data_IF_370934606712
#
_entry.id   IF_370934606712
#
_cell.length_a   1.000
_cell.length_b   1.000
_cell.length_c   1.000
_cell.angle_alpha   90.00
_cell.angle_beta   90.00
_cell.angle_gamma   90.00
#
_symmetry.space_group_name_H-M   'P 1'
#
loop_
_entity.id
_entity.type
_entity.pdbx_description
1 polymer ?
#
# COMPACT_ATOMS: atom_id res chain seq x y z
N UNK A 1 27.82 -9.30 12.68
CA UNK A 1 26.83 -8.89 12.64
C UNK A 1 26.06 -7.77 13.00
N UNK A 2 26.05 -6.41 12.10
CA UNK A 2 25.58 -5.21 12.60
C UNK A 2 23.90 -4.91 12.35
N UNK A 3 22.96 -4.29 13.03
CA UNK A 3 21.83 -3.62 12.77
C UNK A 3 21.70 -3.68 10.95
N UNK A 4 22.20 -3.28 10.46
CA UNK A 4 22.14 -3.16 8.82
C UNK A 4 22.40 -4.67 8.28
N UNK A 5 23.18 -5.33 8.57
CA UNK A 5 23.48 -6.50 8.18
C UNK A 5 22.24 -7.77 8.13
N UNK A 6 21.20 -7.58 9.84
CA UNK A 6 20.23 -7.73 9.97
C UNK A 6 18.81 -7.13 9.20
N UNK A 7 19.03 -6.13 8.99
CA UNK A 7 18.23 -4.91 7.78
C UNK A 7 18.03 -5.88 6.64
N UNK A 8 19.22 -5.93 5.70
CA UNK A 8 19.63 -6.88 4.48
C UNK A 8 19.26 -8.28 4.80
N UNK A 9 19.19 -9.17 5.69
CA UNK A 9 18.18 -10.21 6.20
C UNK A 9 16.85 -10.30 5.42
N UNK A 10 16.45 -9.51 6.95
CA UNK A 10 15.07 -8.87 7.04
C UNK A 10 14.50 -8.55 5.53
N UNK A 11 14.93 -7.71 4.70
CA UNK A 11 14.49 -7.45 2.92
C UNK A 11 14.80 -8.43 2.14
N UNK A 12 15.61 -9.00 2.39
CA UNK A 12 15.65 -10.71 1.24
C UNK A 12 14.91 -12.00 1.99
N UNK A 13 14.65 -11.68 3.38
CA UNK A 13 13.38 -12.53 3.39
C UNK A 13 12.28 -12.26 2.99
N UNK A 14 11.80 -11.12 3.40
CA UNK A 14 10.49 -10.41 2.55
C UNK A 14 10.40 -10.28 1.05
N UNK A 15 10.87 -10.26 0.43
CA UNK A 15 11.53 -10.66 -1.10
C UNK A 15 10.69 -12.21 -1.57
N UNK A 16 11.67 -12.87 -0.46
CA UNK A 16 11.28 -14.61 -0.64
C UNK A 16 9.79 -14.93 -0.49
N UNK A 17 8.93 -13.59 0.61
CA UNK A 17 7.69 -14.55 0.74
C UNK A 17 6.50 -14.00 -0.55
N UNK A 18 5.78 -15.83 -0.38
CA UNK A 18 4.76 -15.47 -1.78
C UNK A 18 3.90 -14.53 -1.85
N UNK A 19 3.71 -14.07 -0.64
CA UNK A 19 2.56 -12.84 -0.31
C UNK A 19 3.18 -11.72 -1.28
N UNK A 20 4.39 -11.25 -1.03
CA UNK A 20 5.48 -10.33 -2.05
C UNK A 20 5.47 -10.76 -3.71
N UNK A 21 5.73 -11.79 -3.44
CA UNK A 21 5.90 -12.59 -5.38
C UNK A 21 4.34 -11.91 -5.68
N UNK A 22 3.33 -12.63 -4.97
CA UNK A 22 2.18 -12.08 -5.45
C UNK A 22 1.43 -11.16 -6.09
N UNK A 23 1.53 -10.21 -4.63
CA UNK A 23 1.66 -8.46 -4.87
C UNK A 23 2.37 -8.47 -5.89
N UNK A 24 3.14 -8.83 -6.12
CA UNK A 24 4.77 -7.70 -7.06
C UNK A 24 3.81 -8.25 -8.82
N UNK A 25 3.62 -9.60 -8.77
CA UNK A 25 2.95 -10.23 -10.13
C UNK A 25 1.43 -9.59 -10.30
N UNK A 26 0.62 -9.15 -9.11
CA UNK A 26 -0.48 -8.80 -9.71
C UNK A 26 -0.46 -7.32 -9.87
N UNK A 27 0.04 -6.72 -9.38
CA UNK A 27 0.96 -5.22 -9.75
C UNK A 27 1.36 -5.45 -11.25
N UNK A 28 2.46 -6.41 -12.04
CA UNK A 28 2.58 -6.44 -13.03
C UNK A 28 1.02 -6.58 -13.94
N UNK A 29 0.55 -7.26 -13.75
CA UNK A 29 -0.49 -7.57 -14.52
C UNK A 29 -1.73 -6.45 -14.56
N UNK A 30 -1.85 -5.17 -13.49
CA UNK A 30 -2.05 -4.45 -13.88
C UNK A 30 -1.97 -2.94 -14.41
N UNK A 31 -0.46 -3.31 -14.77
CA UNK A 31 0.74 -2.03 -15.30
C UNK A 31 0.24 -2.79 -16.86
N UNK A 32 0.11 -4.11 -17.33
CA UNK A 32 0.03 -4.40 -18.65
C UNK A 32 -1.23 -3.76 -19.50
N UNK A 33 -2.23 -3.24 -18.38
CA UNK A 33 -3.42 -2.98 -19.05
C UNK A 33 -3.45 -0.83 -18.82
N UNK A 34 -3.49 -0.90 -19.83
CA UNK A 34 -2.98 0.54 -19.31
C UNK A 34 -4.60 1.20 -19.01
N UNK A 35 -6.07 0.19 -18.96
CA UNK A 35 -6.95 1.26 -18.50
C UNK A 35 -7.04 0.92 -16.70
N UNK A 36 -6.68 0.13 -16.05
CA UNK A 36 -6.62 -0.64 -15.14
C UNK A 36 -5.07 0.20 -14.76
N UNK A 37 -4.26 0.33 -14.95
CA UNK A 37 -2.90 1.10 -14.76
C UNK A 37 -3.50 2.58 -14.23
N UNK A 38 -4.49 3.38 -15.53
CA UNK A 38 -4.82 4.68 -15.12
C UNK A 38 -5.41 4.83 -14.25
N UNK A 39 -6.87 4.08 -13.54
CA UNK A 39 -7.60 4.26 -12.62
C UNK A 39 -6.97 3.92 -11.17
N UNK A 40 -6.05 3.02 -11.05
CA UNK A 40 -4.78 2.57 -9.39
C UNK A 40 -4.65 4.13 -9.14
N UNK A 41 -3.64 4.76 -10.27
CA UNK A 41 -3.15 5.57 -10.31
C UNK A 41 -3.64 7.06 -10.03
N UNK A 42 -4.91 7.16 -10.52
CA UNK A 42 -5.89 8.24 -10.24
C UNK A 42 -6.23 7.78 -8.68
N UNK A 43 -6.94 6.59 -8.41
CA UNK A 43 -7.06 6.24 -6.82
C UNK A 43 -5.67 6.68 -5.83
N UNK A 44 -4.67 6.33 -6.31
CA UNK A 44 -3.60 6.23 -4.89
C UNK A 44 -3.13 7.72 -5.26
N UNK A 45 -3.25 8.66 -6.26
CA UNK A 45 -2.78 9.89 -6.14
C UNK A 45 -3.43 10.90 -5.13
N UNK A 46 -5.10 10.21 -5.22
CA UNK A 46 -6.34 10.96 -4.72
C UNK A 46 -6.07 10.51 -3.44
N UNK A 47 -5.80 9.37 -3.34
CA UNK A 47 -5.58 8.98 -1.36
C UNK A 47 -4.22 9.58 -0.97
N UNK A 48 -3.21 9.88 -1.76
CA UNK A 48 -1.63 10.60 -1.11
C UNK A 48 -2.46 12.06 -0.86
N UNK A 49 -3.16 13.10 -1.91
CA UNK A 49 -3.70 14.03 -1.72
C UNK A 49 -4.50 14.18 -0.30
N UNK A 50 -5.30 13.31 0.00
CA UNK A 50 -6.31 13.48 1.20
C UNK A 50 -5.25 13.38 2.42
N UNK A 51 -4.47 12.09 2.10
CA UNK A 51 -3.66 12.22 3.41
C UNK A 51 -2.65 13.08 3.63
N UNK A 52 -1.98 13.74 2.83
CA UNK A 52 -1.15 14.91 2.94
C UNK A 52 -1.60 15.86 3.49
N UNK A 53 -3.41 16.47 3.27
CA UNK A 53 -3.84 17.31 3.69
C UNK A 53 -4.49 16.66 5.06
N UNK A 54 -4.73 15.84 5.68
CA UNK A 54 -4.91 15.19 7.54
C UNK A 54 -3.23 15.47 7.65
N UNK A 55 -2.15 14.78 7.06
CA UNK A 55 -1.19 15.57 8.08
C UNK A 55 -0.74 16.65 8.06
N UNK A 56 -1.20 17.06 6.84
CA UNK A 56 -0.59 19.02 7.38
C UNK A 56 -1.82 19.64 8.25
N UNK A 57 -2.96 18.85 8.77
CA UNK A 57 -3.81 19.45 9.66
C UNK A 57 -5.00 20.61 8.39
N UNK A 58 -4.90 20.21 7.19
CA UNK A 58 -5.30 21.04 6.08
C UNK A 58 -7.09 20.64 6.48
N UNK A 59 -8.48 21.08 6.26
CA UNK A 59 -9.53 20.44 5.86
C UNK A 59 -9.80 19.81 4.65
N UNK A 60 -10.04 18.24 4.64
CA UNK A 60 -10.58 17.99 3.71
C UNK A 60 -11.70 17.73 3.52
N UNK A 61 -12.65 18.18 2.62
CA UNK A 61 -13.57 18.09 1.87
C UNK A 61 -14.29 16.83 2.17
N UNK A 62 -15.65 16.93 2.34
CA UNK A 62 -16.20 15.37 2.56
C UNK A 62 -16.55 15.20 0.99
N UNK A 63 -16.62 15.89 0.05
CA UNK A 63 -16.99 15.66 -1.37
C UNK A 63 -15.14 15.13 -1.84
N UNK A 64 -14.03 15.53 -0.98
CA UNK A 64 -13.29 14.71 -1.52
C UNK A 64 -13.08 13.18 -1.08
N UNK A 65 -14.00 13.37 -0.07
CA UNK A 65 -13.61 11.79 0.48
C UNK A 65 -14.52 11.14 -0.66
N UNK A 66 -15.66 11.21 -0.64
CA UNK A 66 -16.76 10.99 -0.97
C UNK A 66 -16.39 10.24 -2.48
N UNK A 67 -15.54 11.48 -3.43
CA UNK A 67 -14.93 10.91 -4.64
C UNK A 67 -14.25 9.42 -4.33
N UNK A 68 -13.24 9.77 -3.19
CA UNK A 68 -11.90 8.72 -3.09
C UNK A 68 -13.16 7.18 -2.77
N UNK A 69 -14.02 7.36 -1.90
CA UNK A 69 -15.04 6.17 -2.21
C UNK A 69 -15.70 5.53 -3.03
N UNK A 70 -16.00 6.57 -3.84
CA UNK A 70 -16.54 6.67 -5.57
C UNK A 70 -15.37 5.36 -6.22
N UNK A 71 -14.01 6.25 -6.39
CA UNK A 71 -12.74 5.40 -6.94
C UNK A 71 -13.00 4.30 -6.36
N UNK A 72 -12.72 3.99 -5.23
CA UNK A 72 -12.83 2.77 -4.59
C UNK A 72 -13.54 1.75 -4.99
N UNK A 73 -14.88 2.22 -4.83
CA UNK A 73 -16.08 1.27 -5.45
C UNK A 73 -15.68 0.75 -6.99
N UNK A 74 -15.12 1.42 -7.72
CA UNK A 74 -14.92 1.63 -8.79
C UNK A 74 -14.21 0.39 -9.28
N UNK A 75 -12.80 0.40 -8.12
CA UNK A 75 -11.74 -0.22 -8.86
C UNK A 75 -12.59 -1.45 -8.03
N UNK A 76 -12.81 -2.08 -7.52
CA UNK A 76 -13.48 -3.18 -6.60
C UNK A 76 -14.04 -4.14 -8.18
N UNK A 77 -15.18 -3.68 -8.55
CA UNK A 77 -15.38 -3.99 -9.55
C UNK A 77 -14.93 -4.61 -10.35
N UNK A 78 -13.11 -4.27 -10.77
CA UNK A 78 -12.45 -4.90 -11.37
C UNK A 78 -11.90 -6.10 -10.95
N UNK A 79 -11.67 -7.27 -10.91
CA UNK A 79 -10.97 -8.61 -10.55
C UNK A 79 -9.49 -8.35 -10.26
N UNK A 80 -8.70 -8.18 -11.72
CA UNK A 80 -7.43 -7.90 -11.55
C UNK A 80 -6.65 -6.88 -10.67
N UNK A 81 -7.58 -5.61 -10.06
CA UNK A 81 -7.33 -4.32 -9.01
C UNK A 81 -8.05 -5.03 -7.76
N UNK A 82 -9.26 -5.85 -8.03
CA UNK A 82 -9.73 -5.60 -6.61
C UNK A 82 -8.66 -7.08 -5.72
N UNK A 83 -8.05 -8.11 -6.26
CA UNK A 83 -6.74 -8.89 -6.37
C UNK A 83 -5.79 -8.22 -5.64
N UNK A 84 -5.55 -7.26 -6.32
CA UNK A 84 -4.42 -6.45 -6.53
C UNK A 84 -4.29 -5.29 -5.07
N UNK A 85 -5.65 -4.96 -4.74
CA UNK A 85 -5.58 -3.90 -3.59
C UNK A 85 -5.99 -5.16 -2.25
N UNK A 86 -6.76 -6.26 -2.35
CA UNK A 86 -6.96 -6.99 -1.32
C UNK A 86 -5.31 -8.50 -0.52
N UNK A 87 -4.29 -8.04 -1.87
CA UNK A 87 -2.62 -8.37 -1.23
C UNK A 87 -2.06 -7.27 -1.25
N UNK A 88 -2.29 -6.18 -1.66
CA UNK A 88 -1.51 -4.88 -1.31
C UNK A 88 -1.77 -4.48 0.65
N UNK A 89 -3.53 -4.92 0.82
CA UNK A 89 -3.46 -4.57 2.13
C UNK A 89 -3.11 -5.31 3.21
N UNK A 90 -3.09 -7.15 2.84
CA UNK A 90 -2.51 -7.84 4.08
C UNK A 90 -1.10 -7.57 3.78
N UNK A 91 -0.27 -7.61 2.74
CA UNK A 91 0.59 -7.09 2.59
C UNK A 91 1.69 -6.13 3.78
N UNK A 92 1.00 -4.96 3.91
CA UNK A 92 0.52 -3.73 4.35
C UNK A 92 0.36 -3.98 5.86
N UNK A 93 -0.28 -4.71 6.22
CA UNK A 93 -0.59 -5.18 7.20
C UNK A 93 0.51 -5.97 8.07
N UNK A 94 1.38 -6.92 7.92
CA UNK A 94 2.44 -7.64 8.04
C UNK A 94 3.22 -6.28 7.67
N UNK A 95 3.64 -6.10 6.92
CA UNK A 95 4.66 -5.12 7.07
C UNK A 95 4.63 -3.73 8.06
N UNK A 96 3.72 -3.20 8.53
CA UNK A 96 3.08 -2.52 9.58
C UNK A 96 3.35 -3.50 11.29
N UNK A 97 2.72 -4.52 11.41
CA UNK A 97 3.38 -5.50 12.31
C UNK A 97 5.14 -5.53 12.22
N UNK A 98 5.92 -5.64 11.40
CA UNK A 98 7.51 -5.67 11.37
C UNK A 98 8.15 -4.53 11.65
N UNK A 99 7.16 -3.20 11.22
CA UNK A 99 8.06 -2.26 11.18
C UNK A 99 7.89 -1.57 12.88
N UNK A 100 6.72 -2.19 13.66
CA UNK A 100 6.51 -2.14 15.01
C UNK A 100 7.55 -2.61 15.67
N UNK A 101 8.01 -4.04 15.47
CA UNK A 101 8.91 -4.80 16.10
C UNK A 101 10.15 -3.97 15.75
N UNK A 102 10.53 -3.34 14.85
CA UNK A 102 11.37 -2.67 14.56
C UNK A 102 11.90 -1.60 15.52
N UNK A 103 10.51 -0.77 15.45
CA UNK A 103 10.40 0.46 15.99
C UNK A 103 10.34 0.78 17.69
N UNK A 104 9.90 -0.86 18.43
CA UNK A 104 10.07 -1.01 19.60
C UNK A 104 10.60 -0.19 20.24
N UNK A 105 12.33 -0.39 20.13
CA UNK A 105 13.68 -0.06 20.79
C UNK A 105 14.10 1.41 20.54
N UNK A 106 13.16 2.43 19.87
CA UNK A 106 13.35 3.32 20.00
C UNK A 106 12.12 4.13 20.96
N UNK A 107 10.92 3.43 20.89
CA UNK A 107 9.98 3.92 21.97
C UNK A 107 10.68 3.92 23.47
N UNK A 108 11.33 4.98 23.41
CA UNK A 108 11.81 5.18 24.82
C UNK A 108 10.67 5.26 26.15
N UNK A 109 10.82 3.73 26.36
CA UNK A 109 10.15 3.44 27.82
C UNK A 109 10.87 3.27 28.88
#
# INVERSE_FOLDING_TARGET
>A
MNVYDKAYELANAIKQLPEYKALKEAYRKINENEQNKKMLEDFKKKQLEIQAKELSGEKVEPKEKEVLEKLWEILNLNPDISSYLSLEYTFSKMMNDILKIITEPMEMN
#
